data_IF_733871991446
#
_entry.id   IF_733871991446
#
_cell.length_a   1.000
_cell.length_b   1.000
_cell.length_c   1.000
_cell.angle_alpha   90.00
_cell.angle_beta   90.00
_cell.angle_gamma   90.00
#
_symmetry.space_group_name_H-M   'P 1'
#
loop_
_entity.id
_entity.type
_entity.pdbx_description
1 polymer ?
#
# COMPACT_ATOMS: atom_id res chain seq x y z
N UNK A 1 24.62 38.03 -46.70
CA UNK A 1 23.33 37.83 -46.23
C UNK A 1 22.30 36.68 -46.93
N UNK A 2 22.05 36.11 -46.01
CA UNK A 2 22.16 35.44 -44.34
C UNK A 2 21.99 33.88 -44.32
N UNK A 3 22.57 33.46 -43.18
CA UNK A 3 22.11 32.09 -43.14
C UNK A 3 20.84 31.98 -41.80
N UNK A 4 19.69 31.38 -42.19
CA UNK A 4 18.52 31.51 -40.86
C UNK A 4 19.15 30.08 -40.34
N UNK A 5 19.65 30.59 -39.16
CA UNK A 5 19.24 29.40 -38.16
C UNK A 5 18.03 29.08 -37.51
N UNK A 6 17.72 27.95 -37.84
CA UNK A 6 16.13 27.76 -36.68
C UNK A 6 16.25 26.78 -35.66
N UNK A 7 16.30 28.06 -34.51
CA UNK A 7 16.70 27.33 -33.43
C UNK A 7 14.79 26.45 -32.99
N UNK A 8 14.93 25.21 -33.11
CA UNK A 8 13.29 24.79 -32.61
C UNK A 8 14.09 24.65 -30.69
N UNK A 9 12.98 25.02 -30.46
CA UNK A 9 12.76 25.27 -28.64
C UNK A 9 12.41 23.80 -28.68
N UNK A 10 12.49 22.84 -28.35
CA UNK A 10 11.62 21.52 -27.75
C UNK A 10 11.51 21.96 -25.85
N UNK A 11 10.28 22.49 -26.21
CA UNK A 11 9.51 22.65 -24.49
C UNK A 11 9.37 21.38 -24.18
N UNK A 12 10.25 20.58 -23.93
CA UNK A 12 9.88 19.33 -23.01
C UNK A 12 9.18 19.73 -22.06
N UNK A 13 7.84 19.78 -21.62
CA UNK A 13 6.99 20.05 -20.40
C UNK A 13 6.99 18.99 -19.79
N UNK A 14 8.33 19.69 -18.43
CA UNK A 14 8.15 18.43 -17.55
C UNK A 14 6.58 18.38 -16.89
N UNK A 15 6.08 17.02 -17.69
CA UNK A 15 5.12 16.65 -16.84
C UNK A 15 5.28 15.96 -15.35
N UNK A 16 5.44 17.33 -14.33
CA UNK A 16 5.48 16.60 -13.11
C UNK A 16 3.88 16.03 -12.70
N UNK A 17 4.56 14.42 -12.66
CA UNK A 17 3.20 13.36 -11.81
C UNK A 17 2.67 14.32 -11.19
N UNK A 18 1.32 14.99 -10.94
CA UNK A 18 0.91 15.57 -10.23
C UNK A 18 0.38 14.97 -8.74
N UNK A 19 1.40 15.14 -7.94
CA UNK A 19 1.69 14.68 -6.78
C UNK A 19 -0.20 14.27 -6.05
N UNK A 20 -0.68 13.89 -6.26
CA UNK A 20 -2.29 13.47 -5.89
C UNK A 20 -2.10 13.77 -4.45
N UNK A 21 -2.68 15.47 -3.56
CA UNK A 21 -2.18 14.81 -2.37
C UNK A 21 -3.42 14.70 -1.76
N UNK A 22 -3.96 13.40 -1.10
CA UNK A 22 -5.08 13.33 -0.06
C UNK A 22 -5.02 14.21 0.53
N UNK A 23 -5.99 14.92 0.81
CA UNK A 23 -6.94 15.80 1.64
C UNK A 23 -8.07 15.14 3.00
N UNK A 24 -7.70 15.02 3.80
CA UNK A 24 -8.32 13.85 4.98
C UNK A 24 -9.64 15.06 5.57
N UNK A 25 -10.86 13.77 5.51
CA UNK A 25 -11.71 14.53 6.46
C UNK A 25 -12.39 13.88 7.96
N UNK A 26 -11.92 13.75 8.93
CA UNK A 26 -12.75 13.03 10.10
C UNK A 26 -14.14 13.35 9.59
N UNK A 27 -15.15 11.89 10.24
CA UNK A 27 -16.01 12.41 10.28
C UNK A 27 -16.56 11.50 11.49
N UNK A 28 -17.58 11.82 12.50
CA UNK A 28 -17.56 11.70 14.47
C UNK A 28 -18.78 10.85 14.02
N UNK A 29 -19.07 10.58 13.38
CA UNK A 29 -20.80 9.77 13.53
C UNK A 29 -20.06 8.56 12.98
N UNK A 30 -20.67 7.60 13.92
CA UNK A 30 -20.62 6.31 13.74
C UNK A 30 -20.90 5.54 12.43
N UNK A 31 -20.52 4.85 11.64
CA UNK A 31 -21.16 3.69 10.94
C UNK A 31 -20.42 2.78 10.87
N UNK A 32 -21.22 1.32 10.21
CA UNK A 32 -20.36 0.14 9.61
C UNK A 32 -19.56 0.26 8.43
N UNK A 33 -18.42 -0.22 8.43
CA UNK A 33 -17.78 0.22 7.46
C UNK A 33 -18.04 0.39 5.73
N UNK A 34 -19.29 -0.19 5.90
CA UNK A 34 -19.74 -0.40 4.47
C UNK A 34 -20.43 1.08 4.08
N UNK A 35 -21.36 1.57 5.26
CA UNK A 35 -22.13 2.50 5.01
C UNK A 35 -21.32 3.78 5.35
N UNK A 36 -20.32 3.78 6.01
CA UNK A 36 -18.79 5.05 6.02
C UNK A 36 -18.21 5.05 4.55
N UNK A 37 -18.00 3.79 4.35
CA UNK A 37 -17.63 3.91 2.23
C UNK A 37 -18.78 4.30 1.45
N UNK A 38 -20.20 4.28 1.79
CA UNK A 38 -21.21 4.59 0.72
C UNK A 38 -21.28 6.22 1.13
N UNK A 39 -20.88 6.16 2.62
CA UNK A 39 -21.23 8.38 2.69
C UNK A 39 -20.16 8.86 2.31
N UNK A 40 -18.74 8.29 2.31
CA UNK A 40 -17.85 8.93 1.54
C UNK A 40 -17.59 9.47 0.23
N UNK A 41 -18.36 8.21 -0.35
CA UNK A 41 -18.15 8.58 -2.00
C UNK A 41 -19.33 9.13 -2.34
N UNK A 42 -20.47 9.28 -1.47
CA UNK A 42 -21.46 10.74 -1.50
C UNK A 42 -20.77 11.95 -1.42
N UNK A 43 -20.10 11.89 -0.88
CA UNK A 43 -19.76 13.79 -0.29
C UNK A 43 -18.01 14.00 -0.59
N UNK A 44 -17.37 12.99 -0.81
CA UNK A 44 -15.75 12.79 -0.98
C UNK A 44 -15.67 11.75 -2.24
N UNK A 45 -14.14 11.01 -2.10
CA UNK A 45 -13.62 10.89 -2.84
C UNK A 45 -13.58 8.89 -2.49
N UNK A 46 -13.48 8.54 -1.21
CA UNK A 46 -13.66 6.95 -0.97
C UNK A 46 -13.25 7.06 0.69
N UNK A 47 -13.39 6.13 1.26
CA UNK A 47 -12.77 6.30 2.67
C UNK A 47 -11.47 6.26 2.35
N UNK A 48 -11.07 6.88 3.53
CA UNK A 48 -9.13 7.56 3.46
C UNK A 48 -8.59 6.00 3.12
N UNK A 49 -7.63 6.45 2.23
CA UNK A 49 -6.58 5.70 0.96
C UNK A 49 -5.47 6.39 1.72
N UNK A 50 -4.37 5.75 2.22
CA UNK A 50 -2.87 6.12 2.45
C UNK A 50 -2.01 5.78 1.42
N UNK A 51 -1.32 6.24 1.01
CA UNK A 51 -0.02 6.24 0.21
C UNK A 51 1.45 5.73 0.48
N UNK A 52 1.84 6.33 1.34
CA UNK A 52 2.88 6.57 2.35
C UNK A 52 3.38 7.14 3.71
N UNK A 53 4.13 7.21 4.32
CA UNK A 53 4.23 7.62 5.81
C UNK A 53 4.16 8.94 5.85
N UNK A 54 4.40 9.97 5.01
CA UNK A 54 4.11 11.35 4.58
C UNK A 54 2.39 11.59 4.76
N UNK A 55 1.59 10.53 3.81
CA UNK A 55 0.31 10.82 3.87
C UNK A 55 -0.08 10.17 4.96
N UNK A 56 0.10 9.26 5.88
CA UNK A 56 -0.54 8.29 7.32
C UNK A 56 -0.10 10.22 8.16
N UNK A 57 0.79 10.51 8.41
CA UNK A 57 0.60 11.57 9.07
C UNK A 57 -0.20 12.98 8.84
N UNK A 58 -0.22 12.87 7.49
CA UNK A 58 -1.43 13.87 7.31
C UNK A 58 -2.66 13.58 7.41
N UNK A 59 -3.07 12.30 7.54
CA UNK A 59 -4.26 11.33 7.93
C UNK A 59 -4.57 11.33 9.46
N UNK A 60 -3.42 11.13 10.41
CA UNK A 60 -3.81 11.48 11.76
C UNK A 60 -3.71 12.61 12.16
N UNK A 61 -3.13 13.59 11.76
CA UNK A 61 -3.04 14.65 12.36
C UNK A 61 -4.64 15.51 11.67
N UNK A 62 -5.35 14.94 10.80
CA UNK A 62 -6.52 15.42 10.26
C UNK A 62 -7.62 15.54 11.07
N UNK A 63 -7.70 14.92 12.48
CA UNK A 63 -8.59 13.99 13.56
C UNK A 63 -8.06 15.23 14.92
N UNK A 64 -9.54 16.03 14.84
CA UNK A 64 -9.59 17.13 15.99
C UNK A 64 -10.62 16.27 16.98
N UNK A 65 -10.43 15.21 17.19
CA UNK A 65 -11.19 14.36 18.55
C UNK A 65 -10.34 13.35 19.26
N UNK A 66 -10.44 13.07 20.07
CA UNK A 66 -9.94 11.98 21.36
C UNK A 66 -10.33 10.66 21.26
N UNK A 67 -11.08 10.50 20.14
CA UNK A 67 -11.48 8.81 19.69
C UNK A 67 -10.30 8.58 18.99
N UNK A 68 -10.44 6.90 19.40
CA UNK A 68 -9.00 6.08 19.56
C UNK A 68 -8.96 5.80 18.26
N UNK A 69 -10.13 5.38 17.55
CA UNK A 69 -10.04 3.95 16.68
C UNK A 69 -10.87 4.90 15.34
N UNK A 70 -10.55 4.85 14.20
CA UNK A 70 -11.25 5.50 12.97
C UNK A 70 -11.26 4.45 11.72
N UNK A 71 -12.36 4.13 11.32
CA UNK A 71 -12.17 3.13 9.65
C UNK A 71 -11.78 3.75 8.85
N UNK A 72 -10.87 3.38 7.86
CA UNK A 72 -10.13 3.41 7.03
C UNK A 72 -10.42 2.91 5.44
N UNK A 73 -9.68 2.73 3.96
CA UNK A 73 -10.45 2.35 3.25
C UNK A 73 -9.96 0.90 3.08
N UNK A 74 -9.09 0.44 3.55
CA UNK A 74 -8.12 -0.87 3.95
C UNK A 74 -9.14 -1.72 4.37
N UNK A 75 -8.95 -3.32 3.11
CA UNK A 75 -9.94 -4.01 3.58
C UNK A 75 -9.93 -5.26 2.92
N UNK A 76 -9.95 -6.47 3.15
CA UNK A 76 -9.68 -7.90 3.34
C UNK A 76 -9.79 -8.07 1.96
N UNK A 77 -9.41 -8.64 0.72
CA UNK A 77 -9.33 -8.61 -0.66
C UNK A 77 -9.76 -10.12 -0.88
N UNK A 78 -9.51 -11.07 -1.96
CA UNK A 78 -10.05 -12.12 -2.89
C UNK A 78 -8.77 -12.53 -3.43
N UNK A 79 -7.52 -12.30 -3.44
CA UNK A 79 -6.30 -12.18 -4.03
C UNK A 79 -5.09 -11.83 -3.02
N UNK A 80 -4.30 -13.16 -2.86
CA UNK A 80 -3.10 -12.77 -2.29
C UNK A 80 -2.19 -12.28 -3.46
N UNK A 81 -1.18 -10.87 -2.73
CA UNK A 81 -0.39 -10.46 -3.76
C UNK A 81 0.61 -9.80 -3.25
N UNK A 82 1.88 -10.50 -3.33
CA UNK A 82 3.55 -9.69 -3.59
C UNK A 82 3.16 -8.18 -3.33
N UNK A 83 3.89 -7.60 -2.39
CA UNK A 83 4.24 -6.15 -1.85
C UNK A 83 5.46 -6.05 -1.07
N UNK A 84 6.07 -4.74 -1.82
CA UNK A 84 7.17 -4.06 -0.78
C UNK A 84 6.71 -3.29 0.31
N UNK A 85 7.32 -3.70 1.04
CA UNK A 85 6.82 -2.55 2.66
C UNK A 85 6.29 -0.88 2.38
N UNK A 86 7.81 -1.07 1.70
CA UNK A 86 8.05 0.70 1.18
C UNK A 86 7.04 0.76 0.52
N UNK A 87 6.01 1.57 0.69
CA UNK A 87 5.17 2.39 -0.76
C UNK A 87 5.46 3.45 -1.29
N UNK A 88 6.43 4.16 -1.18
CA UNK A 88 6.72 5.38 -1.82
C UNK A 88 6.44 5.12 -3.34
N UNK A 89 6.01 5.46 -4.60
CA UNK A 89 6.18 5.12 -5.72
C UNK A 89 7.53 5.61 -6.57
N UNK A 90 7.86 7.24 -5.76
CA UNK A 90 8.87 7.68 -6.51
C UNK A 90 10.06 7.28 -6.45
N UNK A 91 10.08 6.28 -5.21
CA UNK A 91 11.25 5.03 -5.18
C UNK A 91 11.67 4.59 -6.25
N UNK A 92 10.34 4.07 -6.64
CA UNK A 92 10.72 3.05 -7.63
C UNK A 92 10.36 2.94 -9.09
N UNK A 93 11.35 2.62 -9.97
CA UNK A 93 11.22 2.96 -11.85
C UNK A 93 10.36 1.72 -12.03
N UNK A 94 9.83 2.53 -13.32
CA UNK A 94 9.11 1.04 -14.10
C UNK A 94 9.50 -0.24 -14.19
N UNK A 95 8.96 -1.32 -13.56
CA UNK A 95 9.41 -2.86 -13.04
C UNK A 95 10.57 -3.44 -12.46
N UNK A 96 10.91 -2.38 -11.39
CA UNK A 96 11.45 -2.63 -9.98
C UNK A 96 10.74 -2.94 -9.28
N UNK A 97 9.55 -2.94 -8.77
CA UNK A 97 8.51 -3.68 -7.97
C UNK A 97 8.27 -5.16 -8.29
N UNK A 98 8.81 -5.24 -9.24
CA UNK A 98 8.87 -6.81 -9.86
C UNK A 98 9.80 -7.85 -9.97
N UNK A 99 11.09 -7.21 -9.71
CA UNK A 99 12.32 -7.84 -9.42
C UNK A 99 12.70 -9.08 -8.16
N UNK A 100 13.00 -10.39 -8.50
CA UNK A 100 12.42 -11.50 -7.42
C UNK A 100 13.99 -12.29 -7.66
N UNK A 101 14.61 -12.61 -6.32
CA UNK A 101 15.41 -13.73 -6.89
C UNK A 101 14.83 -14.78 -5.71
N UNK A 102 14.40 -15.31 -5.91
CA UNK A 102 13.76 -16.73 -5.22
C UNK A 102 14.74 -17.80 -5.37
N UNK A 103 14.83 -18.19 -4.37
CA UNK A 103 15.54 -19.93 -4.01
C UNK A 103 15.12 -20.83 -5.20
N UNK A 104 15.38 -21.65 -5.55
CA UNK A 104 14.94 -23.14 -6.00
C UNK A 104 13.68 -23.58 -5.16
N UNK A 105 12.67 -23.23 -5.63
CA UNK A 105 11.43 -23.89 -5.14
C UNK A 105 10.29 -23.24 -4.16
N UNK A 106 10.92 -22.13 -4.65
CA UNK A 106 10.00 -20.48 -3.48
C UNK A 106 9.69 -19.77 -4.40
N UNK A 107 8.47 -19.24 -3.76
CA UNK A 107 7.74 -18.82 -2.73
C UNK A 107 6.95 -20.10 -2.65
N UNK A 108 6.70 -20.56 -1.22
CA UNK A 108 6.34 -21.25 -0.95
C UNK A 108 4.54 -21.30 -0.09
N UNK A 109 3.39 -21.71 0.61
CA UNK A 109 2.75 -20.85 1.12
C UNK A 109 2.52 -20.39 2.64
N UNK A 110 3.75 -19.82 2.02
CA UNK A 110 4.00 -18.48 3.49
C UNK A 110 3.94 -17.02 2.94
N UNK A 111 3.96 -16.45 3.86
CA UNK A 111 3.95 -14.76 3.70
C UNK A 111 5.11 -13.58 3.36
N UNK A 112 6.08 -14.00 4.25
CA UNK A 112 6.67 -13.17 4.83
C UNK A 112 8.09 -13.77 4.19
N UNK A 113 8.85 -12.75 3.39
CA UNK A 113 9.89 -12.97 2.84
C UNK A 113 11.62 -12.47 3.67
N UNK A 114 12.64 -13.61 3.29
CA UNK A 114 14.01 -13.19 4.04
C UNK A 114 14.73 -13.45 3.11
N UNK A 115 16.15 -12.73 3.25
CA UNK A 115 17.59 -12.98 2.12
C UNK A 115 18.31 -14.14 3.31
N UNK A 116 18.82 -15.23 2.59
CA UNK A 116 19.67 -15.47 2.71
C UNK A 116 20.93 -15.00 2.66
N UNK A 117 22.33 -16.10 3.42
CA UNK A 117 23.43 -15.31 3.60
C UNK A 117 24.06 -16.02 1.97
N UNK A 118 23.50 -16.82 1.09
CA UNK A 118 23.56 -16.40 -0.54
C UNK A 118 23.23 -15.92 -1.32
N UNK A 119 22.30 -14.71 -0.96
CA UNK A 119 21.76 -13.79 -1.89
C UNK A 119 20.74 -14.10 -1.87
N UNK A 120 20.03 -15.33 -2.45
CA UNK A 120 18.55 -15.68 -2.56
C UNK A 120 17.35 -15.85 -1.36
N UNK A 121 16.51 -15.90 -2.04
CA UNK A 121 15.04 -15.15 -1.22
C UNK A 121 14.21 -16.26 -0.91
N UNK A 122 13.91 -16.75 0.28
CA UNK A 122 12.59 -17.75 0.72
C UNK A 122 11.57 -16.93 1.55
N UNK A 123 10.79 -17.35 1.88
CA UNK A 123 9.77 -16.95 2.73
C UNK A 123 9.10 -18.09 3.60
N UNK A 124 8.71 -17.49 4.48
CA UNK A 124 8.05 -18.51 6.05
C UNK A 124 7.26 -17.62 6.22
N UNK A 125 6.59 -17.88 7.62
CA UNK A 125 5.62 -17.50 8.78
C UNK A 125 6.67 -15.82 8.72
N UNK A 126 5.33 -15.16 9.30
CA UNK A 126 5.31 -13.59 9.53
C UNK A 126 5.74 -13.79 10.84
N UNK A 127 5.71 -14.33 11.52
CA UNK A 127 5.95 -15.12 13.52
C UNK A 127 6.90 -15.35 13.18
N UNK A 128 7.85 -15.74 12.81
CA UNK A 128 9.04 -16.20 12.74
C UNK A 128 10.08 -15.20 12.93
N UNK A 129 11.63 -15.53 13.85
CA UNK A 129 12.22 -14.24 14.41
C UNK A 129 13.36 -14.40 13.48
N UNK A 130 13.41 -12.91 12.79
CA UNK A 130 14.66 -12.74 11.81
C UNK A 130 15.01 -11.54 12.32
N UNK A 131 17.04 -11.55 12.32
CA UNK A 131 17.65 -10.53 11.92
C UNK A 131 16.59 -9.49 10.78
N UNK A 132 17.19 -8.48 10.64
CA UNK A 132 16.74 -7.45 9.31
C UNK A 132 17.54 -6.44 8.96
N UNK A 133 17.47 -5.72 7.94
CA UNK A 133 18.01 -5.04 7.45
C UNK A 133 16.54 -4.09 6.50
N UNK A 134 17.22 -2.81 7.40
CA UNK A 134 16.45 -1.61 6.64
C UNK A 134 17.01 -0.75 5.91
N UNK A 135 16.66 0.22 4.94
CA UNK A 135 17.06 1.12 4.52
C UNK A 135 17.18 2.53 5.49
N UNK A 136 18.28 2.89 5.61
CA UNK A 136 18.35 4.49 5.61
C UNK A 136 18.80 5.59 5.01
N UNK A 137 18.49 6.55 5.12
CA UNK A 137 18.27 7.69 4.14
C UNK A 137 17.05 8.38 3.81
N UNK A 138 16.92 9.49 3.15
CA UNK A 138 15.43 10.19 2.71
C UNK A 138 15.65 9.81 1.31
N UNK A 139 14.79 9.92 0.16
CA UNK A 139 14.10 9.28 -1.64
C UNK A 139 15.57 9.29 -1.95
N UNK A 140 16.37 8.18 -2.16
CA UNK A 140 17.07 7.95 -3.74
C UNK A 140 18.15 8.64 -3.64
N UNK A 141 18.98 9.52 -3.27
CA UNK A 141 19.97 10.44 -2.91
C UNK A 141 21.18 9.54 -2.38
N UNK A 142 21.14 8.92 -1.14
CA UNK A 142 21.96 8.29 -0.27
C UNK A 142 21.41 7.12 0.75
N UNK A 143 20.54 6.58 0.19
CA UNK A 143 19.86 5.35 0.66
C UNK A 143 21.43 4.33 0.72
N UNK A 144 21.30 3.91 2.00
CA UNK A 144 22.41 2.95 2.89
C UNK A 144 21.70 1.83 3.47
N UNK A 145 21.95 0.74 3.56
CA UNK A 145 21.51 -0.77 3.93
C UNK A 145 21.90 -1.31 5.34
N UNK A 146 20.79 -0.61 6.34
CA UNK A 146 21.57 -1.06 8.21
C UNK A 146 20.86 -2.12 8.08
N UNK A 147 22.42 -3.50 8.82
CA UNK A 147 21.91 -4.58 9.22
C UNK A 147 21.49 -4.36 10.79
N UNK A 148 20.51 -4.97 10.84
CA UNK A 148 19.82 -4.64 12.77
C UNK A 148 19.75 -5.98 13.30
N UNK A 149 20.64 -6.56 14.11
CA UNK A 149 20.87 -8.02 14.95
C UNK A 149 20.16 -7.74 15.78
N UNK A 150 18.85 -7.62 15.61
CA UNK A 150 17.86 -8.12 16.45
C UNK A 150 17.16 -8.81 15.95
N UNK A 151 16.47 -10.08 17.19
CA UNK A 151 15.35 -11.18 16.47
C UNK A 151 13.83 -10.55 16.64
N UNK A 152 13.04 -10.09 15.39
CA UNK A 152 11.56 -9.81 15.30
C UNK A 152 11.45 -10.41 14.20
N UNK A 153 9.79 -10.24 14.73
CA UNK A 153 8.69 -10.77 13.44
C UNK A 153 8.74 -9.87 12.41
N UNK A 154 8.23 -10.62 11.49
CA UNK A 154 8.36 -9.28 10.11
C UNK A 154 7.91 -7.61 10.38
N UNK A 155 6.36 -8.14 11.16
CA UNK A 155 5.85 -6.52 11.43
C UNK A 155 6.53 -5.67 12.21
N UNK A 156 7.19 -6.42 13.30
CA UNK A 156 7.91 -5.64 14.41
C UNK A 156 8.98 -4.95 13.50
N UNK A 157 9.86 -5.91 12.79
CA UNK A 157 10.83 -5.72 11.92
C UNK A 157 10.66 -4.06 11.20
N UNK A 158 9.48 -4.45 10.70
CA UNK A 158 8.60 -3.18 9.84
C UNK A 158 8.92 -2.07 10.62
N UNK A 159 8.15 -2.25 11.71
CA UNK A 159 7.90 -0.99 12.58
C UNK A 159 9.42 -0.45 13.47
N UNK A 160 10.24 -1.67 13.97
CA UNK A 160 11.47 -0.82 13.93
C UNK A 160 11.98 0.11 12.90
N UNK A 161 12.23 -0.40 11.55
CA UNK A 161 12.97 0.04 10.48
C UNK A 161 12.05 1.39 9.97
N UNK A 162 10.76 1.88 10.19
CA UNK A 162 9.75 2.92 10.20
C UNK A 162 10.21 3.71 11.23
N UNK A 163 10.59 3.13 12.69
CA UNK A 163 10.90 4.27 13.62
C UNK A 163 12.33 4.86 13.94
N UNK A 164 13.22 4.24 13.35
CA UNK A 164 14.80 4.58 13.71
C UNK A 164 14.99 4.72 12.21
N UNK A 165 14.52 4.42 11.06
CA UNK A 165 15.02 4.59 9.98
C UNK A 165 14.02 5.00 9.24
N UNK A 166 14.17 4.19 7.39
CA UNK A 166 13.17 4.60 6.34
C UNK A 166 11.93 3.30 6.68
N UNK A 167 12.05 1.94 6.00
CA UNK A 167 11.45 1.04 5.93
C UNK A 167 12.36 -0.54 5.86
N UNK A 168 11.98 -1.30 6.21
CA UNK A 168 12.49 -2.60 5.56
C UNK A 168 12.99 -2.47 3.97
N UNK A 169 13.99 -3.35 3.66
CA UNK A 169 14.76 -2.79 2.24
C UNK A 169 13.58 -3.54 1.38
N UNK A 170 13.60 -2.84 -0.16
CA UNK A 170 13.01 -3.86 -1.00
C UNK A 170 14.17 -3.68 -1.76
N UNK A 171 14.24 -5.13 -2.48
CA UNK A 171 15.30 -5.01 -3.58
C UNK A 171 14.79 -4.73 -4.96
N UNK A 172 15.38 -3.68 -5.40
CA UNK A 172 15.07 -3.64 -6.96
C UNK A 172 15.55 -4.04 -8.14
N UNK A 173 17.15 -4.86 -7.66
CA UNK A 173 17.78 -5.28 -9.03
C UNK A 173 18.56 -6.20 -8.42
N UNK A 174 19.49 -6.65 -8.91
CA UNK A 174 20.80 -7.71 -8.89
C UNK A 174 21.47 -7.20 -7.96
N UNK A 175 21.93 -5.32 -8.51
CA UNK A 175 22.93 -4.98 -7.88
C UNK A 175 22.94 -4.82 -6.39
N UNK A 176 21.58 -4.58 -6.33
CA UNK A 176 21.50 -3.57 -4.92
C UNK A 176 21.12 -5.47 -3.95
N UNK A 177 20.37 -6.15 -4.67
CA UNK A 177 20.97 -7.87 -4.07
C UNK A 177 22.22 -8.24 -3.40
N UNK A 178 23.05 -8.19 -4.36
CA UNK A 178 24.76 -8.41 -4.28
C UNK A 178 25.53 -7.26 -2.98
N UNK A 179 25.04 -6.39 -3.14
CA UNK A 179 25.11 -5.23 -2.02
C UNK A 179 24.99 -5.80 -0.95
N UNK A 180 23.97 -5.85 -0.63
CA UNK A 180 23.09 -6.29 0.87
C UNK A 180 23.17 -7.70 0.97
N UNK A 181 23.57 -9.01 0.09
CA UNK A 181 23.97 -10.06 0.62
C UNK A 181 25.68 -10.18 1.24
N UNK A 182 26.13 -9.38 0.12
CA UNK A 182 27.79 -8.89 1.02
C UNK A 182 27.69 -8.61 2.32
N UNK A 183 26.71 -7.77 3.11
CA UNK A 183 26.88 -6.89 4.24
C UNK A 183 25.89 -8.23 4.89
N UNK A 184 25.44 -8.78 4.66
CA UNK A 184 24.66 -10.50 5.56
C UNK A 184 25.68 -11.23 6.03
N UNK A 185 26.52 -11.92 4.69
CA UNK A 185 27.46 -13.04 4.09
C UNK A 185 28.78 -12.87 5.03
N UNK A 186 29.09 -11.32 5.24
CA UNK A 186 29.92 -10.92 6.67
C UNK A 186 29.70 -11.77 7.84
N UNK A 187 28.37 -11.27 8.31
CA UNK A 187 27.49 -11.76 9.93
C UNK A 187 27.26 -13.30 9.66
N UNK A 188 26.45 -13.67 8.86
CA UNK A 188 25.97 -15.38 9.03
C UNK A 188 24.80 -15.68 9.27
N UNK A 189 23.78 -14.87 8.70
CA UNK A 189 22.32 -14.60 9.32
C UNK A 189 21.28 -14.26 8.61
N UNK A 190 20.21 -15.22 8.48
CA UNK A 190 19.43 -14.68 7.44
C UNK A 190 18.58 -13.33 7.70
N UNK A 191 18.10 -12.62 7.26
CA UNK A 191 16.85 -11.32 7.66
C UNK A 191 16.15 -11.20 6.43
N UNK A 192 15.45 -10.62 7.22
CA UNK A 192 13.83 -10.06 6.67
C UNK A 192 13.98 -9.03 5.79
N UNK A 193 13.39 -9.26 4.65
CA UNK A 193 13.30 -7.86 3.47
C UNK A 193 11.76 -7.73 3.74
N UNK A 194 11.62 -6.38 3.07
CA UNK A 194 10.64 -5.84 2.95
C UNK A 194 9.40 -6.40 2.38
N UNK A 195 9.87 -7.54 1.14
CA UNK A 195 8.70 -8.34 1.00
C UNK A 195 7.94 -9.37 1.15
N UNK A 196 6.46 -8.72 1.30
CA UNK A 196 5.60 -9.23 1.95
C UNK A 196 4.00 -10.41 1.12
N UNK A 197 3.61 -10.96 1.45
CA UNK A 197 2.45 -11.29 0.42
C UNK A 197 0.81 -11.12 1.37
N UNK A 198 0.42 -10.24 0.54
CA UNK A 198 -1.30 -10.38 1.54
C UNK A 198 -2.24 -10.35 0.34
N UNK A 199 -3.84 -10.24 0.99
CA UNK A 199 -4.81 -9.67 0.39
C UNK A 199 -5.59 -8.55 0.95
N UNK A 200 -4.75 -8.02 1.20
CA UNK A 200 -5.50 -6.31 1.21
C UNK A 200 -5.70 -5.12 0.47
N UNK A 201 -6.74 -4.95 0.00
CA UNK A 201 -6.81 -3.83 -0.96
C UNK A 201 -7.69 -2.34 -0.52
N UNK A 202 -7.22 -1.53 -1.13
CA UNK A 202 -8.05 -0.03 -1.15
C UNK A 202 -9.32 -0.01 -1.56
N UNK A 203 -10.17 0.85 -0.37
CA UNK A 203 -11.38 0.70 -1.70
C UNK A 203 -11.54 1.32 -2.36
N UNK A 204 -10.70 2.61 -2.48
CA UNK A 204 -10.80 3.39 -3.73
C UNK A 204 -10.23 2.59 -5.23
N UNK A 205 -9.59 1.50 -5.25
CA UNK A 205 -8.78 0.54 -6.05
C UNK A 205 -7.72 1.08 -6.74
N UNK A 206 -7.00 2.01 -5.41
CA UNK A 206 -5.98 2.22 -6.07
C UNK A 206 -4.56 0.90 -5.89
N UNK A 207 -3.68 1.32 -5.98
CA UNK A 207 -2.40 0.34 -6.43
C UNK A 207 -1.38 0.56 -4.65
N UNK A 208 -1.88 1.28 -4.06
CA UNK A 208 -0.86 1.64 -2.71
C UNK A 208 -0.68 0.37 -2.10
N UNK A 209 0.75 0.11 -1.96
CA UNK A 209 0.75 -1.56 -0.66
C UNK A 209 0.97 -0.97 0.72
N UNK A 210 1.00 0.77 0.98
CA UNK A 210 1.23 0.78 2.61
C UNK A 210 0.05 0.16 3.42
N UNK A 211 1.08 -0.83 4.27
CA UNK A 211 0.61 -1.43 5.88
C UNK A 211 1.70 -1.05 6.71
N UNK A 212 0.91 -0.28 7.83
CA UNK A 212 1.60 -0.26 8.82
C UNK A 212 0.70 -0.44 10.43
N UNK A 213 0.71 -2.18 10.09
CA UNK A 213 -0.08 -3.36 10.99
C UNK A 213 0.73 -2.34 12.24
N UNK A 214 -0.30 -2.56 13.26
CA UNK A 214 0.13 -2.91 14.81
C UNK A 214 1.10 -4.13 15.07
N UNK A 215 1.98 -4.05 15.84
CA UNK A 215 3.08 -4.87 16.28
C UNK A 215 2.44 -6.08 16.86
N UNK A 216 2.28 -7.47 16.77
CA UNK A 216 1.64 -8.49 16.92
C UNK A 216 0.35 -8.44 17.18
N UNK A 217 -0.54 -7.61 16.39
CA UNK A 217 -1.83 -7.58 15.84
C UNK A 217 -2.37 -7.81 14.49
N UNK A 218 -2.61 -8.90 13.82
CA UNK A 218 -2.98 -9.43 12.71
C UNK A 218 -3.90 -10.60 13.18
N UNK A 219 -5.35 -10.24 13.57
CA UNK A 219 -6.06 -11.34 14.11
C UNK A 219 -6.72 -12.01 12.20
N UNK A 220 -6.24 -13.22 12.28
CA UNK A 220 -6.80 -14.17 11.41
C UNK A 220 -7.67 -15.03 11.18
N UNK A 221 -9.03 -14.30 12.36
CA UNK A 221 -10.26 -14.49 12.23
C UNK A 221 -10.62 -14.58 10.90
N UNK A 222 -11.57 -14.93 10.17
CA UNK A 222 -12.72 -14.65 8.83
C UNK A 222 -13.47 -13.52 8.77
N UNK A 223 -13.97 -13.21 10.17
CA UNK A 223 -14.83 -12.07 9.87
C UNK A 223 -13.71 -10.67 10.42
N UNK A 224 -12.38 -10.65 10.61
CA UNK A 224 -11.72 -9.22 10.82
C UNK A 224 -11.40 -8.92 9.43
N UNK A 225 -12.12 -8.18 8.51
CA UNK A 225 -11.72 -8.05 7.26
C UNK A 225 -11.72 -6.41 7.00
N UNK A 226 -12.31 -5.69 8.02
CA UNK A 226 -12.31 -4.17 7.63
C UNK A 226 -11.18 -3.42 8.45
N UNK A 227 -10.18 -2.36 8.29
CA UNK A 227 -8.99 -1.57 9.00
C UNK A 227 -9.84 -0.33 9.65
N UNK A 228 -9.24 -0.06 10.95
CA UNK A 228 -9.37 1.14 11.39
C UNK A 228 -7.90 1.61 12.05
N UNK A 229 -7.44 3.07 12.32
CA UNK A 229 -6.48 3.50 12.29
C UNK A 229 -6.58 3.76 13.71
N UNK A 230 -5.47 3.97 14.34
CA UNK A 230 -5.28 4.33 15.78
C UNK A 230 -5.03 5.72 15.99
N UNK A 231 -6.00 6.66 16.38
CA UNK A 231 -5.16 8.29 16.06
C UNK A 231 -4.70 8.86 17.46
N UNK A 232 -4.88 7.99 18.91
CA UNK A 232 -4.20 8.94 19.63
C UNK A 232 -2.51 9.04 20.02
N UNK A 233 -2.65 10.23 19.99
CA UNK A 233 -0.95 10.54 19.53
C UNK A 233 -0.26 10.67 20.95
N UNK A 234 -0.95 9.90 22.14
CA UNK A 234 -0.01 9.87 23.55
C UNK A 234 0.39 8.16 23.43
N UNK A 235 -0.44 7.29 22.61
CA UNK A 235 -0.45 5.85 22.74
C UNK A 235 0.76 5.29 22.03
N UNK A 236 1.68 4.39 22.41
CA UNK A 236 2.66 3.69 21.93
C UNK A 236 1.94 3.14 20.36
N UNK A 237 0.59 3.07 19.97
CA UNK A 237 0.31 2.49 18.65
C UNK A 237 -0.46 3.58 17.93
N UNK A 238 0.19 4.25 18.64
CA UNK A 238 -0.32 5.72 17.34
C UNK A 238 -0.24 5.59 15.82
N UNK A 239 -0.86 5.80 14.99
CA UNK A 239 -0.70 6.08 13.68
C UNK A 239 -0.79 3.99 13.09
N UNK A 240 -1.23 3.16 14.20
CA UNK A 240 -1.26 1.97 13.38
C UNK A 240 -2.62 1.47 12.86
N UNK A 241 -2.54 0.43 11.91
CA UNK A 241 -3.90 -0.42 11.94
C UNK A 241 -3.85 -1.53 12.36
N UNK A 242 -4.99 -1.68 12.35
CA UNK A 242 -6.11 -2.63 13.09
C UNK A 242 -6.79 -3.52 12.12
N UNK A 243 -7.28 -4.66 11.84
CA UNK A 243 -8.09 -5.44 11.46
C UNK A 243 -9.49 -5.24 12.59
N UNK A 244 -10.50 -5.80 12.05
CA UNK A 244 -11.75 -5.35 12.83
C UNK A 244 -13.04 -5.48 12.08
N UNK A 245 -14.36 -6.53 12.73
CA UNK A 245 -15.11 -6.66 12.24
C UNK A 245 -15.87 -5.86 11.34
N UNK A 246 -16.64 -5.93 10.27
CA UNK A 246 -17.03 -4.65 8.85
C UNK A 246 -18.54 -4.17 9.15
N UNK A 247 -19.38 -5.49 10.29
CA UNK A 247 -20.72 -4.98 10.65
C UNK A 247 -20.65 -3.76 12.21
N UNK A 248 -19.20 -3.51 12.73
CA UNK A 248 -19.28 -2.62 14.15
C UNK A 248 -19.64 -1.23 13.21
N UNK A 249 -19.52 -0.60 14.64
CA UNK A 249 -19.94 1.35 13.98
C UNK A 249 -18.68 1.70 14.71
N UNK A 250 -18.01 2.66 14.12
CA UNK A 250 -16.92 3.61 14.07
C UNK A 250 -16.81 4.98 13.37
N UNK A 251 -16.60 5.82 14.45
CA UNK A 251 -16.16 7.05 13.42
C UNK A 251 -15.30 6.86 12.30
N UNK A 252 -15.26 7.45 10.74
CA UNK A 252 -14.97 7.08 10.08
C UNK A 252 -13.68 8.65 9.52
N UNK A 253 -12.75 8.43 8.69
CA UNK A 253 -12.03 9.51 7.90
C UNK A 253 -12.40 8.74 6.18
N UNK A 254 -12.78 9.96 5.50
CA UNK A 254 -12.87 10.13 4.12
C UNK A 254 -11.80 10.99 3.42
N UNK A 255 -11.26 10.39 2.36
CA UNK A 255 -10.05 11.19 1.67
C UNK A 255 -10.64 12.45 0.42
N UNK A 256 -10.70 13.21 0.12
CA UNK A 256 -10.67 13.90 -1.28
C UNK A 256 -9.33 14.21 -2.07
N UNK A 257 -8.67 14.06 -3.25
CA UNK A 257 -8.27 14.47 -3.90
C UNK A 257 -7.92 16.37 -4.45
N UNK A 258 -6.81 16.75 -3.65
CA UNK A 258 -7.00 17.98 -4.25
C UNK A 258 -6.20 18.29 -5.59
N UNK A 259 -6.97 18.41 -6.71
CA UNK A 259 -6.62 19.30 -7.96
C UNK A 259 -6.26 20.63 -7.84
N UNK A 260 -5.15 20.61 -7.96
CA UNK A 260 -4.20 21.89 -8.18
C UNK A 260 -4.27 22.65 -9.32
N UNK A 261 -5.58 22.38 -9.73
CA UNK A 261 -5.90 23.20 -11.13
C UNK A 261 -5.80 25.02 -10.90
N UNK A 262 -5.02 25.83 -11.45
CA UNK A 262 -5.43 27.59 -11.48
C UNK A 262 -6.66 27.33 -11.71
N UNK A 263 -7.14 28.72 -11.23
CA UNK A 263 -8.61 29.34 -10.83
C UNK A 263 -9.32 29.22 -12.47
N UNK A 264 -10.46 28.30 -12.92
CA UNK A 264 -11.21 28.56 -14.13
C UNK A 264 -10.97 29.91 -14.31
N UNK A 265 -11.07 30.26 -15.78
CA UNK A 265 -11.76 31.37 -16.17
C UNK A 265 -13.11 31.52 -16.06
N UNK A 266 -13.99 32.15 -15.40
CA UNK A 266 -15.44 31.97 -15.39
C UNK A 266 -16.14 31.70 -17.04
N UNK A 267 -17.09 31.23 -16.64
CA UNK A 267 -17.63 30.93 -18.01
C UNK A 267 -18.60 32.13 -18.46
N UNK A 268 -18.28 32.06 -19.74
CA UNK A 268 -19.29 32.99 -20.44
C UNK A 268 -20.68 32.05 -21.54
N UNK A 269 -21.37 32.82 -20.35
CA UNK A 269 -22.33 32.39 -21.34
C UNK A 269 -22.92 32.63 -22.86
N UNK A 270 -22.87 31.27 -23.41
CA UNK A 270 -23.29 31.43 -24.87
C UNK A 270 -24.27 30.09 -24.88
N UNK A 271 -25.27 30.82 -25.11
CA UNK A 271 -26.75 29.78 -25.74
C UNK A 271 -26.52 29.32 -26.55
N UNK A 272 -26.68 27.78 -26.34
CA UNK A 272 -26.55 26.93 -27.71
C UNK A 272 -28.39 26.06 -27.52
N UNK A 273 -29.03 25.93 -28.53
CA UNK A 273 -30.77 25.45 -28.68
C UNK A 273 -30.65 23.71 -28.22
N UNK A 274 -31.73 23.43 -27.74
CA UNK A 274 -32.04 22.15 -27.59
C UNK A 274 -32.20 20.97 -28.54
N UNK A 275 -31.54 19.85 -28.41
CA UNK A 275 -31.88 18.68 -29.28
C UNK A 275 -32.92 17.97 -29.32
N UNK A 276 -33.46 17.62 -29.90
CA UNK A 276 -35.15 17.00 -29.79
C UNK A 276 -34.94 15.25 -29.80
N UNK A 277 -35.93 14.73 -28.92
CA UNK A 277 -35.62 13.17 -28.67
C UNK A 277 -36.37 12.16 -29.62
N UNK A 278 -35.20 11.54 -29.86
CA UNK A 278 -35.49 9.65 -30.51
C UNK A 278 -35.39 8.46 -29.44
N UNK A 279 -36.18 7.78 -29.87
CA UNK A 279 -36.58 6.76 -29.07
C UNK A 279 -35.68 5.63 -29.39
N UNK A 280 -35.85 5.37 -27.79
CA UNK A 280 -34.80 3.62 -27.70
C UNK A 280 -35.09 2.23 -28.05
N UNK A 281 -34.31 1.21 -28.47
CA UNK A 281 -34.69 0.26 -29.28
C UNK A 281 -34.39 -0.98 -28.01
N UNK A 282 -35.15 -1.85 -27.65
CA UNK A 282 -34.96 -2.99 -26.54
C UNK A 282 -34.27 -3.72 -27.13
N UNK A 283 -33.43 -4.15 -25.98
CA UNK A 283 -32.59 -5.02 -26.01
C UNK A 283 -32.77 -6.63 -25.56
N UNK A 284 -33.24 -7.56 -25.98
CA UNK A 284 -33.68 -9.05 -25.37
C UNK A 284 -32.77 -9.99 -24.88
N UNK A 285 -32.35 -10.23 -23.93
CA UNK A 285 -31.68 -10.98 -22.88
C UNK A 285 -31.41 -12.28 -22.66
N UNK A 286 -30.37 -13.21 -23.14
CA UNK A 286 -30.20 -13.94 -23.40
C UNK A 286 -29.45 -14.83 -22.21
N UNK A 287 -29.76 -15.77 -21.84
CA UNK A 287 -29.05 -16.36 -20.45
C UNK A 287 -27.39 -16.68 -20.95
N UNK A 288 -26.31 -16.69 -19.95
CA UNK A 288 -25.02 -17.59 -20.04
C UNK A 288 -25.38 -19.22 -19.25
N UNK A 289 -24.52 -20.11 -19.74
CA UNK A 289 -24.59 -21.43 -19.33
C UNK A 289 -23.47 -20.97 -17.50
N UNK A 290 -23.86 -21.72 -16.47
CA UNK A 290 -22.96 -22.34 -15.47
C UNK A 290 -21.85 -23.21 -15.81
N UNK A 291 -20.70 -23.27 -15.52
CA UNK A 291 -19.61 -24.51 -15.21
C UNK A 291 -18.95 -24.20 -13.95
N UNK A 292 -19.55 -25.19 -13.09
CA UNK A 292 -18.55 -25.31 -11.70
C UNK A 292 -17.53 -26.51 -12.25
N UNK A 293 -16.65 -25.76 -11.71
CA UNK A 293 -15.22 -26.83 -11.73
C UNK A 293 -14.71 -26.39 -9.83
N UNK A 294 -14.83 -27.90 -9.23
CA UNK A 294 -13.87 -27.87 -7.99
C UNK A 294 -12.08 -27.78 -8.12
N UNK A 295 -11.77 -27.86 -7.34
CA UNK A 295 -10.28 -28.02 -7.65
C UNK A 295 -9.90 -29.07 -6.27
N UNK A 296 -8.63 -29.75 -6.66
CA UNK A 296 -8.68 -30.76 -5.64
C UNK A 296 -7.55 -29.95 -4.85
N UNK A 297 -8.05 -30.63 -3.19
CA UNK A 297 -6.84 -31.18 -2.60
C UNK A 297 -5.68 -30.26 -2.13
N UNK A 298 -5.23 -30.33 -0.72
CA UNK A 298 -4.24 -30.70 0.20
C UNK A 298 -2.81 -29.18 -0.49
N UNK A 299 -2.89 -28.14 0.69
CA UNK A 299 -1.54 -27.80 1.31
C UNK A 299 -1.29 -27.74 2.69
N UNK A 300 0.07 -28.18 2.53
CA UNK A 300 0.35 -28.80 4.19
C UNK A 300 0.60 -27.08 4.53
N UNK A 301 0.51 -27.72 5.82
CA UNK A 301 0.72 -26.52 7.02
C UNK A 301 2.31 -25.85 6.98
N UNK A 302 2.44 -24.29 7.65
CA UNK A 302 3.48 -24.12 7.59
C UNK A 302 4.55 -24.59 9.01
N UNK A 303 4.65 -26.16 8.92
CA UNK A 303 5.17 -26.82 9.94
C UNK A 303 7.08 -26.55 10.08
N UNK A 304 7.46 -25.92 10.92
CA UNK A 304 8.58 -25.64 10.90
C UNK A 304 9.32 -26.86 10.80
N UNK A 305 10.55 -26.83 10.05
CA UNK A 305 11.30 -28.26 9.98
C UNK A 305 11.93 -28.51 11.66
N UNK A 306 11.85 -29.39 11.84
CA UNK A 306 12.17 -30.00 12.94
C UNK A 306 13.58 -29.33 13.50
#
# INVERSE_FOLDING_TARGET
MEASLYLTLLISGFYTPSSCLHQYHSITNSMTWTDAQSYCREHYTDLATVDDMEDLNRLITSVNDYKLWYWIGLKKGDSMKWHWSLSDRRFYREGETEFRNWDTGTPQNCNCAFMSTAGLWNNTSCDDQHHFICYDGKQDTNLTYVLIQENKTWIDAQSYCRQHHTDLVSVRNQTENTEIDQKISLRGLPVWIGLFLDSWIWSDQSDSTFRNWWPGWLSTEQRYNCTMVHSNPSSPYHAKLRNYPCENTFPFICYAVETTTAPLPTPTTTTTPLPTTTPLPTTTTTPLPTTTTTPPDYTPDCLPDP
#
